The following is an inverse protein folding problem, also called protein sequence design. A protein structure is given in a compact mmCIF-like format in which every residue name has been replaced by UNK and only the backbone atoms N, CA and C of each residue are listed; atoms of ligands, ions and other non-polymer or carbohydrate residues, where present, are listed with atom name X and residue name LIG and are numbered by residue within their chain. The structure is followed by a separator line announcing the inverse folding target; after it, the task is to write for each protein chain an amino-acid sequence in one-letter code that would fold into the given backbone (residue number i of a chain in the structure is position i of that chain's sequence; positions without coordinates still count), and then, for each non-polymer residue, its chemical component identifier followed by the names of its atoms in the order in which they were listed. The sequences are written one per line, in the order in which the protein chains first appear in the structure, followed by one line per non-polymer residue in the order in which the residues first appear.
data_IF_871664308948
#
_entry.id   IF_871664308948
#
_cell.length_a   1.000
_cell.length_b   1.000
_cell.length_c   1.000
_cell.angle_alpha   90.00
_cell.angle_beta   90.00
_cell.angle_gamma   90.00
#
_symmetry.space_group_name_H-M   'P 1'
#
loop_
_entity.id
_entity.type
_entity.pdbx_description
1 polymer ?
#
# COMPACT_ATOMS: atom_id res chain seq x y z
N UNK A 1 -10.35 -21.76 -17.26
CA UNK A 1 -9.76 -22.68 -16.68
C UNK A 1 -8.02 -21.74 -16.03
N UNK A 2 -7.66 -21.33 -16.95
CA UNK A 2 -6.15 -20.30 -16.87
C UNK A 2 -6.16 -19.48 -16.05
N UNK A 3 -7.41 -18.77 -16.35
CA UNK A 3 -7.71 -17.55 -16.10
C UNK A 3 -7.62 -17.19 -14.47
N UNK A 4 -7.88 -19.05 -13.65
CA UNK A 4 -8.24 -19.17 -12.30
C UNK A 4 -6.27 -19.90 -11.90
N UNK A 5 -5.87 -20.34 -12.56
CA UNK A 5 -4.74 -21.50 -12.04
C UNK A 5 -3.23 -20.16 -11.86
N UNK A 6 -3.71 -19.62 -12.84
CA UNK A 6 -2.51 -18.41 -13.53
C UNK A 6 -2.12 -18.00 -12.02
N UNK A 7 -2.97 -16.78 -11.48
CA UNK A 7 -2.96 -16.21 -10.16
C UNK A 7 -2.57 -17.13 -8.95
N UNK A 8 -3.37 -18.32 -8.67
CA UNK A 8 -2.62 -18.78 -7.47
C UNK A 8 -1.75 -19.76 -8.00
N UNK A 9 -0.98 -20.13 -9.10
CA UNK A 9 0.14 -20.70 -9.35
C UNK A 9 1.56 -19.76 -8.05
N UNK A 10 1.28 -18.09 -9.35
CA UNK A 10 1.47 -16.75 -9.08
C UNK A 10 1.67 -16.67 -7.12
N UNK A 11 0.27 -16.64 -6.51
CA UNK A 11 0.16 -16.35 -5.16
C UNK A 11 0.98 -17.58 -4.60
N UNK A 12 1.05 -18.26 -4.63
CA UNK A 12 2.07 -19.77 -3.75
C UNK A 12 3.32 -19.21 -4.19
N UNK A 13 3.54 -18.74 -5.40
CA UNK A 13 4.90 -19.07 -5.61
C UNK A 13 5.72 -17.43 -4.52
N UNK A 14 4.84 -16.24 -4.44
CA UNK A 14 5.22 -15.65 -3.25
C UNK A 14 4.71 -16.36 -1.95
N UNK A 15 3.83 -16.61 -1.73
CA UNK A 15 3.82 -17.33 -0.31
C UNK A 15 4.88 -18.42 0.11
N UNK A 16 5.72 -19.23 -1.04
CA UNK A 16 6.79 -20.11 -0.35
C UNK A 16 8.12 -19.04 -0.58
N UNK A 17 8.25 -18.21 -1.43
CA UNK A 17 9.35 -17.20 -1.17
C UNK A 17 9.71 -16.93 -0.38
N UNK A 18 8.13 -15.79 -0.10
CA UNK A 18 8.52 -15.24 1.37
C UNK A 18 8.89 -15.69 3.03
N UNK A 19 7.62 -16.71 2.93
CA UNK A 19 8.17 -17.95 4.33
C UNK A 19 9.45 -18.36 4.29
N UNK A 20 10.54 -18.17 2.91
CA UNK A 20 11.36 -18.76 3.51
C UNK A 20 12.71 -17.69 3.19
N UNK A 21 12.50 -16.55 3.18
CA UNK A 21 12.53 -15.29 3.54
C UNK A 21 12.77 -15.38 4.80
N UNK A 22 11.70 -15.35 5.86
CA UNK A 22 11.13 -15.67 7.15
C UNK A 22 12.12 -16.28 7.52
N UNK A 23 12.43 -17.51 7.35
CA UNK A 23 12.86 -18.55 7.73
C UNK A 23 14.20 -18.88 7.96
N UNK A 24 14.73 -18.24 6.88
CA UNK A 24 16.02 -17.93 6.73
C UNK A 24 16.60 -17.10 7.85
N UNK A 25 16.16 -16.29 8.19
CA UNK A 25 16.11 -14.70 8.42
C UNK A 25 16.18 -15.15 10.04
N UNK A 26 14.90 -15.69 10.53
CA UNK A 26 15.15 -15.81 11.96
C UNK A 26 14.50 -17.62 12.20
N UNK A 27 14.91 -18.01 13.67
CA UNK A 27 15.11 -19.66 14.34
C UNK A 27 13.90 -19.75 15.00
N UNK A 28 13.31 -18.46 14.96
CA UNK A 28 12.17 -18.64 15.89
C UNK A 28 10.73 -19.50 15.31
N UNK A 29 10.29 -20.48 16.33
CA UNK A 29 9.14 -21.02 15.31
C UNK A 29 7.91 -20.54 15.63
N UNK A 30 7.95 -19.47 16.36
CA UNK A 30 6.68 -18.31 16.88
C UNK A 30 6.48 -17.88 16.36
N UNK A 31 7.73 -17.19 15.52
CA UNK A 31 7.28 -16.30 13.98
C UNK A 31 7.00 -17.17 12.68
N UNK A 32 7.59 -18.00 12.97
CA UNK A 32 7.27 -18.80 11.73
C UNK A 32 5.74 -19.13 11.68
N UNK A 33 5.35 -19.70 12.89
CA UNK A 33 4.15 -20.12 13.47
C UNK A 33 2.96 -18.82 12.98
N UNK A 34 3.00 -17.83 13.70
CA UNK A 34 2.57 -16.81 13.42
C UNK A 34 2.66 -15.74 11.87
N UNK A 35 3.62 -15.58 10.55
CA UNK A 35 3.06 -15.67 10.04
C UNK A 35 2.46 -16.59 9.43
N UNK A 36 2.55 -17.94 9.45
CA UNK A 36 2.08 -18.87 8.57
C UNK A 36 0.49 -18.98 8.61
N UNK A 37 0.26 -18.44 10.32
CA UNK A 37 -1.52 -18.31 10.58
C UNK A 37 -1.84 -17.18 9.77
N UNK A 38 -0.87 -15.99 9.85
CA UNK A 38 -1.66 -14.62 9.41
C UNK A 38 -2.18 -14.70 7.59
N UNK A 39 -0.89 -15.10 7.00
CA UNK A 39 -0.94 -15.83 5.63
C UNK A 39 -2.16 -16.66 5.41
N UNK A 40 -1.97 -17.97 5.79
CA UNK A 40 -3.21 -18.41 5.52
C UNK A 40 -4.78 -18.23 5.85
N UNK A 41 -4.69 -17.31 7.01
CA UNK A 41 -5.96 -16.69 6.92
C UNK A 41 -6.24 -15.81 6.22
N UNK A 42 -5.27 -14.90 5.84
CA UNK A 42 -5.45 -14.18 4.44
C UNK A 42 -6.06 -14.16 3.61
N UNK A 43 -5.32 -15.65 2.89
CA UNK A 43 -5.21 -16.04 1.67
C UNK A 43 -7.09 -17.06 1.66
N UNK A 44 -7.36 -17.49 3.03
CA UNK A 44 -8.74 -18.05 3.36
C UNK A 44 -9.98 -16.82 3.24
N UNK A 45 -9.39 -16.07 3.64
CA UNK A 45 -10.48 -14.79 4.06
C UNK A 45 -10.64 -14.06 1.98
N UNK A 46 -9.36 -13.47 1.55
CA UNK A 46 -9.15 -13.25 -0.03
C UNK A 46 -10.61 -14.29 -1.09
N UNK A 47 -10.22 -15.65 -0.68
CA UNK A 47 -10.64 -17.21 -1.73
C UNK A 47 -12.21 -16.86 -0.85
N UNK A 48 -12.99 -16.01 0.46
CA UNK A 48 -14.35 -16.51 0.56
C UNK A 48 -14.71 -14.39 0.14
N UNK A 49 -13.64 -13.53 -0.07
CA UNK A 49 -14.21 -12.43 -0.62
C UNK A 49 -14.67 -12.20 -2.14
N UNK A 50 -13.14 -13.57 -2.96
CA UNK A 50 -13.77 -13.55 -4.55
C UNK A 50 -15.00 -14.06 -4.37
N UNK A 51 -15.54 -15.12 -4.03
CA UNK A 51 -16.82 -16.06 -4.02
C UNK A 51 -17.68 -15.42 -3.83
N UNK A 52 -17.69 -14.35 -2.39
CA UNK A 52 -18.85 -13.61 -2.14
C UNK A 52 -18.74 -12.01 -2.65
N UNK A 53 -18.11 -11.54 -3.42
CA UNK A 53 -18.16 -10.03 -3.90
C UNK A 53 -18.90 -10.32 -5.23
N UNK A 54 -20.11 -8.76 -4.84
CA UNK A 54 -20.84 -8.47 -5.66
C UNK A 54 -20.38 -7.23 -6.36
N UNK A 55 -20.34 -7.18 -8.07
CA UNK A 55 -19.75 -6.05 -8.35
C UNK A 55 -20.45 -5.00 -8.75
N UNK A 56 -21.94 -4.99 -8.26
CA UNK A 56 -22.75 -3.81 -7.54
C UNK A 56 -22.66 -2.63 -6.18
N UNK A 57 -21.71 -3.46 -5.56
CA UNK A 57 -21.07 -2.89 -4.12
C UNK A 57 -19.96 -2.63 -4.59
N UNK A 58 -19.48 -2.58 -5.42
CA UNK A 58 -17.88 -2.15 -5.61
C UNK A 58 -17.48 -0.94 -4.84
N UNK A 59 -16.57 -0.92 -4.25
CA UNK A 59 -15.69 -0.05 -3.66
C UNK A 59 -16.67 0.90 -2.25
N UNK A 60 -17.74 -0.35 -1.57
CA UNK A 60 -17.77 -0.04 -0.08
C UNK A 60 -16.68 -0.10 0.65
N UNK A 61 -16.57 -0.33 2.31
CA UNK A 61 -15.78 -0.08 2.79
C UNK A 61 -15.05 -2.05 3.06
N UNK A 62 -15.70 -2.35 2.54
CA UNK A 62 -15.28 -4.19 2.58
C UNK A 62 -14.11 -4.28 1.34
N UNK A 63 -14.38 -3.39 0.70
CA UNK A 63 -13.41 -3.25 -0.59
C UNK A 63 -12.59 -2.71 -0.50
N UNK A 64 -12.11 -1.58 0.14
CA UNK A 64 -11.23 -0.62 0.78
C UNK A 64 -10.16 -1.25 1.57
N UNK A 65 -10.76 -1.73 2.89
CA UNK A 65 -10.15 -2.71 3.61
C UNK A 65 -9.83 -3.89 3.08
N UNK A 66 -10.18 -4.66 2.09
CA UNK A 66 -9.91 -5.85 1.35
C UNK A 66 -8.21 -5.39 0.56
N UNK A 67 -8.74 -4.18 0.13
CA UNK A 67 -7.28 -3.59 -0.71
C UNK A 67 -5.95 -3.51 0.26
N UNK A 68 -6.36 -2.68 1.18
CA UNK A 68 -5.30 -1.98 2.14
C UNK A 68 -5.09 -3.11 2.80
N UNK A 69 -5.33 -4.30 3.32
CA UNK A 69 -4.58 -5.08 3.63
C UNK A 69 -4.10 -6.28 2.83
N UNK A 70 -4.67 -6.18 1.68
CA UNK A 70 -4.24 -6.91 0.67
C UNK A 70 -2.67 -6.19 0.24
N UNK A 71 -2.56 -5.29 -0.06
CA UNK A 71 -1.31 -3.89 0.03
C UNK A 71 -0.37 -3.91 0.97
N UNK A 72 -1.02 -4.27 1.98
CA UNK A 72 -0.16 -4.38 3.03
C UNK A 72 0.51 -5.48 3.57
N UNK A 73 0.12 -6.71 3.22
CA UNK A 73 0.84 -7.81 3.19
C UNK A 73 1.37 -8.54 2.26
N UNK A 74 1.15 -8.28 1.09
CA UNK A 74 1.48 -8.56 -0.16
C UNK A 74 2.42 -7.43 -0.81
N UNK A 75 2.34 -6.53 -0.87
CA UNK A 75 3.63 -6.05 -0.95
C UNK A 75 5.05 -5.69 -0.87
N UNK A 76 5.08 -6.27 0.50
CA UNK A 76 6.07 -6.33 1.44
C UNK A 76 6.66 -8.15 1.16
N UNK A 77 5.99 -9.11 0.78
CA UNK A 77 5.96 -10.38 0.22
C UNK A 77 6.27 -10.51 -1.57
N UNK A 78 5.68 -9.53 -1.88
CA UNK A 78 5.94 -9.07 -3.16
C UNK A 78 7.69 -8.68 -3.59
N UNK A 79 8.08 -7.60 -2.91
CA UNK A 79 9.13 -7.25 -2.69
C UNK A 79 10.28 -8.64 -1.70
N UNK A 80 10.03 -8.97 -0.95
CA UNK A 80 10.78 -10.08 -0.47
C UNK A 80 10.70 -11.32 -1.83
N UNK A 81 10.30 -11.49 -2.52
CA UNK A 81 10.23 -12.54 -3.57
C UNK A 81 10.92 -12.14 -4.63
N UNK A 82 10.92 -11.18 -4.78
CA UNK A 82 11.45 -10.34 -6.37
C UNK A 82 13.39 -10.20 -5.47
N UNK A 83 13.89 -10.15 -4.56
CA UNK A 83 14.87 -9.59 -4.32
C UNK A 83 15.46 -11.02 -3.93
N UNK A 84 14.82 -12.67 -3.52
CA UNK A 84 15.72 -13.55 -3.08
C UNK A 84 15.37 -14.73 -4.38
N UNK A 85 14.38 -14.00 -5.46
CA UNK A 85 14.54 -14.64 -6.65
C UNK A 85 15.71 -14.54 -7.41
N UNK A 86 15.56 -13.21 -7.71
CA UNK A 86 16.71 -12.24 -8.38
C UNK A 86 18.13 -13.15 -7.87
N UNK A 87 17.96 -13.09 -6.52
CA UNK A 87 19.42 -13.75 -6.02
C UNK A 87 19.82 -15.26 -6.83
N UNK A 88 18.12 -16.24 -6.76
CA UNK A 88 18.52 -17.60 -7.17
C UNK A 88 18.71 -17.21 -8.91
N UNK A 89 18.29 -16.82 -9.30
CA UNK A 89 18.47 -16.57 -10.45
C UNK A 89 19.96 -16.06 -10.96
N UNK A 90 20.20 -15.31 -10.72
CA UNK A 90 21.73 -15.11 -10.31
C UNK A 90 22.83 -15.89 -10.30
N UNK A 91 22.54 -16.36 -9.05
CA UNK A 91 23.30 -18.30 -8.51
C UNK A 91 23.79 -18.85 -9.40
N UNK A 92 22.35 -19.21 -10.76
CA UNK A 92 22.09 -19.79 -11.50
C UNK A 92 22.80 -19.69 -12.81
N UNK A 93 23.01 -18.62 -13.15
CA UNK A 93 23.62 -17.88 -14.50
C UNK A 93 25.08 -18.07 -13.79
N UNK A 94 25.61 -17.95 -12.58
CA UNK A 94 26.88 -17.99 -12.20
C UNK A 94 27.45 -19.38 -12.30
N UNK A 95 26.92 -20.20 -11.73
CA UNK A 95 26.87 -21.88 -11.80
C UNK A 95 26.88 -22.22 -13.02
N UNK A 96 25.80 -22.26 -13.49
CA UNK A 96 25.70 -22.66 -15.21
C UNK A 96 27.05 -22.22 -15.99
N UNK A 97 27.87 -20.44 -16.06
CA UNK A 97 28.99 -19.97 -16.56
C UNK A 97 30.25 -20.97 -15.97
N UNK A 98 30.14 -21.31 -14.75
CA UNK A 98 31.49 -22.17 -14.13
C UNK A 98 31.53 -23.34 -14.79
N UNK A 99 29.84 -24.04 -14.61
CA UNK A 99 30.33 -25.18 -15.45
C UNK A 99 30.64 -25.43 -16.74
N UNK A 100 30.58 -24.58 -17.22
CA UNK A 100 30.51 -24.54 -18.78
C UNK A 100 32.40 -23.97 -19.14
N UNK A 101 32.42 -22.96 -18.22
CA UNK A 101 34.03 -22.49 -18.52
C UNK A 101 35.27 -23.35 -17.55
N UNK A 102 35.36 -24.72 -17.13
CA UNK A 102 35.46 -25.34 -17.17
C UNK A 102 36.69 -25.60 -15.98
N UNK A 103 36.74 -24.04 -15.29
CA UNK A 103 37.08 -23.33 -14.19
C UNK A 103 37.15 -24.84 -12.87
N UNK A 104 38.25 -24.66 -12.66
CA UNK A 104 38.17 -25.86 -11.19
C UNK A 104 38.70 -25.04 -10.01
N UNK A 105 38.20 -23.81 -10.11
CA UNK A 105 38.25 -22.64 -8.35
C UNK A 105 36.44 -23.67 -7.79
N UNK A 106 36.81 -24.63 -6.80
CA UNK A 106 35.97 -24.64 -6.18
C UNK A 106 35.75 -23.48 -5.09
N UNK A 107 35.25 -23.12 -5.21
CA UNK A 107 34.37 -22.18 -4.07
C UNK A 107 33.17 -21.28 -4.68
N UNK A 108 32.35 -22.57 -5.09
CA UNK A 108 30.89 -22.72 -5.16
C UNK A 108 30.66 -22.66 -3.33
N UNK A 109 30.87 -21.50 -2.64
CA UNK A 109 30.57 -21.66 -0.96
C UNK A 109 29.02 -21.56 -1.32
N UNK A 110 28.53 -22.55 -1.12
CA UNK A 110 26.58 -22.40 -0.58
C UNK A 110 27.37 -21.39 0.70
N UNK A 111 27.03 -20.25 1.08
CA UNK A 111 27.26 -18.98 1.82
C UNK A 111 25.75 -19.29 2.60
N UNK A 112 25.61 -20.09 3.39
CA UNK A 112 24.30 -20.05 4.47
C UNK A 112 24.36 -18.66 5.24
N UNK A 113 25.61 -18.04 5.35
CA UNK A 113 25.16 -16.56 5.96
C UNK A 113 24.93 -15.80 4.75
N UNK A 114 25.33 -15.25 3.92
CA UNK A 114 25.42 -14.74 2.67
C UNK A 114 23.63 -14.91 2.30
N UNK A 115 23.10 -15.87 2.16
CA UNK A 115 21.21 -15.97 1.97
C UNK A 115 20.60 -15.48 2.90
N UNK A 116 21.37 -16.02 4.38
CA UNK A 116 20.46 -15.11 5.78
C UNK A 116 20.77 -13.77 5.48
N UNK A 117 21.97 -13.00 5.44
CA UNK A 117 22.07 -11.67 5.24
C UNK A 117 21.10 -10.70 3.86
N UNK A 118 20.90 -11.50 2.97
CA UNK A 118 20.21 -11.13 1.81
C UNK A 118 18.67 -11.02 2.32
N UNK A 119 18.06 -12.14 2.90
CA UNK A 119 16.97 -12.26 3.85
C UNK A 119 16.49 -10.95 4.22
N UNK A 120 17.40 -11.11 5.47
CA UNK A 120 17.61 -10.23 6.50
C UNK A 120 17.45 -8.56 5.75
N UNK A 121 18.09 -7.93 4.95
CA UNK A 121 18.15 -6.80 4.09
C UNK A 121 16.77 -6.89 3.48
N UNK A 122 16.49 -7.65 2.72
CA UNK A 122 15.01 -7.82 1.92
C UNK A 122 13.99 -7.14 3.32
N UNK A 123 14.09 -8.50 4.18
CA UNK A 123 12.68 -7.87 5.51
C UNK A 123 13.36 -6.65 5.73
N UNK A 124 14.28 -5.60 5.94
CA UNK A 124 14.49 -4.73 6.24
C UNK A 124 14.01 -3.60 5.51
N UNK A 125 14.29 -4.10 4.16
CA UNK A 125 14.09 -3.20 2.79
C UNK A 125 12.39 -3.30 2.94
N UNK A 126 11.49 -4.22 2.98
CA UNK A 126 9.88 -4.40 2.97
C UNK A 126 9.33 -3.76 4.41
N UNK A 127 10.29 -3.05 5.57
CA UNK A 127 9.20 -2.60 6.89
C UNK A 127 9.23 -1.07 5.98
N UNK A 128 9.95 -0.65 5.17
CA UNK A 128 9.67 0.98 4.66
C UNK A 128 8.20 0.66 4.40
N UNK A 129 7.76 0.40 3.06
CA UNK A 129 6.57 0.38 2.77
C UNK A 129 5.82 -0.27 3.20
N UNK A 130 5.99 -1.10 4.28
CA UNK A 130 4.70 -1.75 5.10
C UNK A 130 4.06 -0.70 6.41
N UNK A 131 5.21 -0.07 6.79
CA UNK A 131 5.48 0.89 8.08
C UNK A 131 4.32 2.60 7.34
N UNK A 132 4.61 2.42 6.10
CA UNK A 132 3.98 3.28 5.03
C UNK A 132 2.75 3.41 4.92
N UNK A 133 2.46 2.42 4.53
CA UNK A 133 1.26 2.09 4.17
C UNK A 133 0.16 1.94 5.56
N UNK A 134 0.75 1.08 6.90
CA UNK A 134 0.29 0.95 8.01
C UNK A 134 -0.01 2.97 8.33
N UNK A 135 0.56 3.34 8.74
CA UNK A 135 0.67 4.76 9.02
C UNK A 135 -0.29 5.19 7.96
N UNK A 136 -0.11 4.99 6.64
CA UNK A 136 -1.52 5.86 5.72
C UNK A 136 -2.94 5.34 5.65
N UNK A 137 -3.08 3.96 6.17
CA UNK A 137 -4.52 3.47 6.16
C UNK A 137 -5.35 3.76 7.55
N UNK A 138 -4.07 4.26 8.93
CA UNK A 138 -4.21 4.54 10.18
C UNK A 138 -4.75 5.74 10.62
N UNK A 139 -3.57 6.47 9.86
CA UNK A 139 -3.62 7.75 10.24
C UNK A 139 -3.73 9.25 9.17
N UNK A 140 -2.56 8.21 8.17
CA UNK A 140 -2.39 9.14 7.31
C UNK A 140 -3.35 9.95 6.45
N UNK A 141 -4.38 9.67 6.35
CA UNK A 141 -5.89 9.70 5.62
C UNK A 141 -6.48 10.53 6.20
N UNK A 142 -6.24 11.57 7.90
CA UNK A 142 -6.83 12.58 8.20
C UNK A 142 -5.82 13.61 8.69
N UNK A 143 -4.65 13.14 7.80
CA UNK A 143 -3.53 14.22 8.25
C UNK A 143 -3.28 15.87 7.16
N UNK A 144 -4.74 16.24 7.71
CA UNK A 144 -4.91 17.34 6.74
C UNK A 144 -3.79 18.35 7.02
N UNK A 145 -3.44 19.23 6.16
CA UNK A 145 -2.16 20.41 6.14
C UNK A 145 -3.28 21.38 5.12
N UNK A 146 -3.04 22.69 5.74
CA UNK A 146 -3.49 24.00 5.08
C UNK A 146 -1.58 24.01 4.11
N UNK A 147 -2.32 24.36 3.06
CA UNK A 147 -0.83 25.19 2.19
C UNK A 147 -1.15 26.27 1.90
N UNK A 148 -0.61 27.57 1.88
CA UNK A 148 -0.49 28.56 1.55
C UNK A 148 0.25 29.30 0.14
N UNK A 149 -0.55 29.95 -0.31
CA UNK A 149 0.55 30.07 -1.78
C UNK A 149 0.02 31.80 -2.30
N UNK A 150 0.70 32.14 -2.41
CA UNK A 150 0.73 34.25 -3.30
C UNK A 150 1.16 33.71 -4.56
N UNK A 151 0.26 34.29 -5.06
CA UNK A 151 0.05 34.03 -6.64
C UNK A 151 -0.13 35.68 -6.88
N UNK A 152 0.91 36.06 -8.05
CA UNK A 152 0.69 37.29 -8.55
C UNK A 152 0.54 37.64 -9.55
N UNK A 153 -0.73 38.47 -10.06
CA UNK A 153 -0.81 38.62 -11.27
C UNK A 153 -0.94 40.19 -12.01
N UNK A 154 -0.38 40.46 -12.66
CA UNK A 154 0.17 41.68 -12.69
C UNK A 154 -1.18 42.64 -14.06
N UNK A 155 -2.06 41.76 -14.13
CA UNK A 155 -3.49 42.27 -14.72
C UNK A 155 -4.51 41.99 -13.82
N UNK A 156 -3.78 42.04 -12.81
CA UNK A 156 -5.24 41.96 -11.91
C UNK A 156 -5.77 42.87 -11.68
N UNK A 157 -7.04 43.59 -11.52
CA UNK A 157 -8.34 44.67 -10.94
C UNK A 157 -7.76 44.44 -10.05
N UNK A 158 -7.15 46.09 -9.02
CA UNK A 158 -7.09 46.25 -7.82
C UNK A 158 -8.06 46.08 -6.89
N UNK A 159 -9.24 45.89 -7.34
CA UNK A 159 -10.23 45.35 -6.35
C UNK A 159 -10.23 43.75 -5.57
N UNK A 160 -9.33 43.51 -6.63
CA UNK A 160 -8.57 41.53 -5.95
C UNK A 160 -7.81 41.78 -5.49
N UNK A 161 -6.58 42.44 -5.22
CA UNK A 161 -5.61 42.58 -4.82
C UNK A 161 -5.73 42.36 -2.95
N UNK A 162 -5.02 41.31 -2.55
CA UNK A 162 -5.41 40.48 -0.97
C UNK A 162 -6.43 39.68 -1.15
N UNK A 163 -7.22 39.63 -2.41
CA UNK A 163 -8.64 38.20 -2.35
C UNK A 163 -7.58 36.96 -2.11
N UNK A 164 -8.52 36.52 -1.07
CA UNK A 164 -8.27 34.74 -0.30
C UNK A 164 -9.09 33.85 -1.18
N UNK A 165 -8.60 32.64 -1.58
CA UNK A 165 -9.04 31.41 -1.94
C UNK A 165 -8.56 30.49 -1.34
N UNK A 166 -10.10 29.81 -0.43
CA UNK A 166 -9.45 28.58 -0.43
C UNK A 166 -10.14 27.64 -1.26
N UNK A 167 -9.23 26.48 -1.80
CA UNK A 167 -9.20 25.77 -2.75
C UNK A 167 -9.24 24.52 -2.21
N UNK A 168 -10.06 23.15 -2.42
CA UNK A 168 -10.42 22.39 -1.63
C UNK A 168 -10.92 21.26 -3.30
N UNK A 169 -10.41 19.91 -3.31
CA UNK A 169 -10.47 18.90 -3.88
C UNK A 169 -10.85 17.34 -3.28
N UNK A 170 -10.90 16.51 -4.18
CA UNK A 170 -10.74 15.06 -3.75
C UNK A 170 -11.25 14.56 -2.19
N UNK A 171 -12.73 14.99 -1.99
CA UNK A 171 -13.11 15.19 -1.00
C UNK A 171 -13.16 13.34 -0.29
N UNK A 172 -13.71 12.52 -1.45
CA UNK A 172 -13.90 11.15 -1.76
C UNK A 172 -14.50 10.37 -0.22
N UNK A 173 -15.58 11.58 0.01
CA UNK A 173 -16.62 10.71 0.93
C UNK A 173 -16.76 9.28 1.47
N UNK A 174 -16.87 9.10 0.70
CA UNK A 174 -17.01 7.29 0.99
C UNK A 174 -15.82 6.41 1.38
N UNK A 175 -14.66 7.42 1.63
CA UNK A 175 -13.64 6.93 2.64
C UNK A 175 -13.65 7.44 4.45
N UNK A 176 -14.95 8.15 4.50
CA UNK A 176 -14.97 8.52 5.48
C UNK A 176 -15.07 7.64 6.92
N UNK A 177 -14.82 7.78 8.05
CA UNK A 177 -15.15 6.58 9.37
C UNK A 177 -15.28 7.23 10.12
N UNK A 178 -14.69 8.49 10.30
CA UNK A 178 -14.39 9.56 11.47
C UNK A 178 -15.12 10.86 11.53
N UNK A 179 -16.06 11.19 12.15
CA UNK A 179 -16.22 12.47 12.19
C UNK A 179 -15.98 13.53 12.69
N UNK A 180 -15.28 13.44 13.76
CA UNK A 180 -14.33 14.13 14.41
C UNK A 180 -13.40 14.92 13.57
N UNK A 181 -12.79 14.21 13.07
CA UNK A 181 -11.82 14.28 12.11
C UNK A 181 -11.93 14.98 11.24
N UNK A 182 -13.14 14.95 10.51
CA UNK A 182 -13.92 15.64 9.19
C UNK A 182 -14.49 17.19 9.66
N UNK A 183 -15.24 16.91 10.58
CA UNK A 183 -15.02 18.31 11.63
C UNK A 183 -13.76 19.10 11.71
N UNK A 184 -12.99 18.55 12.15
CA UNK A 184 -11.59 19.15 12.40
C UNK A 184 -11.20 20.01 11.02
N UNK A 185 -11.52 19.13 10.10
CA UNK A 185 -10.99 19.39 8.35
C UNK A 185 -12.02 20.94 7.80
N UNK A 186 -13.12 20.73 8.55
CA UNK A 186 -13.95 22.02 8.00
C UNK A 186 -13.59 23.24 9.00
N UNK A 187 -13.32 22.93 10.01
CA UNK A 187 -12.80 24.13 11.01
C UNK A 187 -11.80 24.70 10.72
N UNK A 188 -10.63 23.95 9.86
CA UNK A 188 -9.27 24.37 9.74
C UNK A 188 -9.75 25.47 8.11
N UNK A 189 -10.81 25.04 7.60
CA UNK A 189 -10.70 25.62 6.28
C UNK A 189 -11.86 27.09 7.02
N UNK A 190 -12.47 26.87 7.65
CA UNK A 190 -13.89 28.12 8.47
C UNK A 190 -12.79 28.89 8.94
N UNK A 191 -11.17 28.82 9.80
CA UNK A 191 -10.38 29.35 10.17
C UNK A 191 -9.27 30.16 9.56
N UNK A 192 -9.49 30.20 7.91
CA UNK A 192 -9.00 30.96 7.03
C UNK A 192 -9.98 31.98 6.53
N UNK A 193 -11.41 32.45 6.83
CA UNK A 193 -11.75 33.63 6.90
C UNK A 193 -11.62 33.70 5.23
N UNK A 194 -11.41 32.66 4.33
CA UNK A 194 -11.47 33.34 2.74
C UNK A 194 -12.65 33.80 2.17
N UNK A 195 -12.44 34.83 1.15
CA UNK A 195 -13.58 35.39 0.35
C UNK A 195 -13.94 34.75 -0.70
N UNK A 196 -13.42 33.73 -0.78
CA UNK A 196 -14.11 32.47 -2.04
C UNK A 196 -13.27 30.96 -1.25
N UNK A 197 -14.24 30.26 -1.75
CA UNK A 197 -14.31 29.21 -1.51
C UNK A 197 -14.48 28.25 -2.67
N UNK A 198 -13.39 27.87 -3.56
CA UNK A 198 -13.82 26.82 -4.75
C UNK A 198 -13.44 25.38 -4.55
N UNK A 199 -14.46 24.87 -5.25
CA UNK A 199 -14.56 23.39 -4.81
C UNK A 199 -14.26 22.83 -6.16
N UNK A 200 -13.45 22.03 -7.11
CA UNK A 200 -13.05 21.07 -8.19
C UNK A 200 -13.22 19.89 -8.34
N UNK A 201 -14.33 19.16 -7.40
CA UNK A 201 -14.82 18.14 -8.04
C UNK A 201 -14.49 17.08 -6.88
N UNK A 202 -14.58 15.38 -7.19
CA UNK A 202 -14.04 14.65 -6.57
C UNK A 202 -15.05 14.44 -5.34
N UNK A 203 -15.88 14.44 -5.21
CA UNK A 203 -16.91 14.36 -3.53
C UNK A 203 -17.06 13.48 -3.39
N UNK A 204 -17.49 12.28 -3.82
CA UNK A 204 -17.58 10.33 -3.65
C UNK A 204 -16.31 9.91 -4.16
N UNK A 205 -16.46 8.71 -4.24
CA UNK A 205 -15.29 7.12 -4.33
C UNK A 205 -16.50 6.81 -5.45
N UNK A 206 -17.95 6.62 -5.66
CA UNK A 206 -18.33 5.80 -6.60
C UNK A 206 -20.37 6.41 -6.52
N UNK A 207 -20.30 6.51 -5.15
CA UNK A 207 -21.83 6.87 -5.80
C UNK A 207 -21.93 8.65 -5.07
N UNK A 208 -23.37 8.77 -5.07
CA UNK A 208 -23.75 10.05 -4.25
C UNK A 208 -24.28 9.70 -3.02
N UNK A 209 -24.80 8.58 -2.72
CA UNK A 209 -25.20 8.23 -1.31
C UNK A 209 -24.30 8.37 -0.35
N UNK A 210 -23.48 8.01 -0.93
CA UNK A 210 -21.52 8.16 -0.16
C UNK A 210 -21.16 9.64 0.89
N UNK A 211 -22.14 10.41 0.27
CA UNK A 211 -22.28 12.19 0.87
C UNK A 211 -23.22 11.81 1.93
N UNK A 212 -24.36 11.16 1.74
CA UNK A 212 -25.41 11.24 2.76
C UNK A 212 -24.89 11.29 4.45
N UNK A 213 -24.22 10.77 4.91
CA UNK A 213 -24.11 10.99 6.56
C UNK A 213 -23.35 11.67 6.74
N UNK A 214 -22.60 12.98 5.82
CA UNK A 214 -21.82 13.83 5.56
C UNK A 214 -22.32 15.34 5.54
N UNK A 215 -23.56 15.57 4.98
CA UNK A 215 -24.33 16.24 4.27
C UNK A 215 -23.99 17.27 5.35
N UNK A 216 -24.45 17.08 6.78
CA UNK A 216 -24.88 18.12 7.62
C UNK A 216 -23.38 18.22 8.55
N UNK A 217 -22.46 17.76 8.24
CA UNK A 217 -20.83 18.48 8.21
C UNK A 217 -20.71 19.06 7.80
N UNK A 218 -20.72 19.46 6.36
CA UNK A 218 -20.55 20.47 5.39
C UNK A 218 -21.13 21.31 5.42
#
# INVERSE_FOLDING_TARGET
MYRIIVPILIFLFIEIYSFQAVRTATKSKWILLVYGIISLAFLLYLAYYFFTFDRNTAQDKRFQWTIGFFLLLYLPKIILTLTLFSEDVFRLFQGGFQYFSKSKETTSSFLPERRKFVSQMALALTAVPFTSLLYGMTKGKYNFKLMKQTLFFPDLPDSFDGTTITHISDIHSGSFDDKEKIEYAIDLINEQQSDLVLFTGDIVNTKATEMHPWVDTF
#
